data_IF_557071072291
#
_entry.id   IF_557071072291
#
_cell.length_a   1.000
_cell.length_b   1.000
_cell.length_c   1.000
_cell.angle_alpha   90.00
_cell.angle_beta   90.00
_cell.angle_gamma   90.00
#
_symmetry.space_group_name_H-M   'P 1'
#
loop_
_entity.id
_entity.type
_entity.pdbx_description
1 polymer ?
#
# COMPACT_ATOMS: atom_id res chain seq x y z
N UNK A 1 -2.81 -20.85 1.11
CA UNK A 1 -1.99 -19.68 0.01
C UNK A 1 -0.89 -19.35 0.15
N UNK A 2 -0.03 -20.07 -0.73
CA UNK A 2 1.33 -19.71 -1.13
C UNK A 2 1.68 -18.35 -2.06
N UNK A 3 2.53 -18.00 -1.24
CA UNK A 3 3.03 -16.40 -2.26
C UNK A 3 4.61 -16.36 -2.43
N UNK A 4 5.01 -16.53 -3.55
CA UNK A 4 6.84 -16.30 -3.77
C UNK A 4 6.77 -14.99 -4.17
N UNK A 5 8.01 -14.19 -3.42
CA UNK A 5 8.86 -12.87 -3.41
C UNK A 5 10.19 -13.25 -3.92
N UNK A 6 10.40 -12.31 -5.07
CA UNK A 6 11.69 -12.74 -5.69
C UNK A 6 11.92 -11.07 -5.83
N UNK A 7 13.18 -11.09 -5.04
CA UNK A 7 14.06 -9.63 -4.17
C UNK A 7 14.11 -9.99 -2.56
N UNK A 8 15.17 -9.77 -1.30
CA UNK A 8 15.22 -10.58 -0.56
C UNK A 8 15.63 -8.98 -0.13
N UNK A 9 15.48 -7.78 -0.33
CA UNK A 9 15.81 -6.57 -0.50
C UNK A 9 14.73 -5.69 0.86
N UNK A 10 14.75 -4.88 1.14
CA UNK A 10 14.03 -3.73 2.11
C UNK A 10 12.31 -4.59 2.24
N UNK A 11 12.43 -4.12 0.97
CA UNK A 11 10.30 -4.34 0.48
C UNK A 11 10.35 -5.32 0.30
N UNK A 12 11.09 -6.62 -0.32
CA UNK A 12 10.77 -7.59 -0.14
C UNK A 12 10.50 -8.62 1.06
N UNK A 13 11.59 -8.53 2.04
CA UNK A 13 11.35 -8.61 3.26
C UNK A 13 10.49 -8.23 4.27
N UNK A 14 10.20 -7.16 4.11
CA UNK A 14 9.24 -6.46 4.37
C UNK A 14 7.47 -6.84 4.64
N UNK A 15 7.21 -7.03 2.93
CA UNK A 15 6.02 -8.06 2.58
C UNK A 15 6.08 -9.45 2.96
N UNK A 16 7.23 -10.42 2.96
CA UNK A 16 7.43 -11.38 3.60
C UNK A 16 6.84 -11.52 5.18
N UNK A 17 7.38 -10.50 5.73
CA UNK A 17 7.21 -10.15 7.15
C UNK A 17 5.72 -9.97 7.36
N UNK A 18 5.00 -9.39 6.73
CA UNK A 18 3.60 -8.57 6.78
C UNK A 18 3.10 -9.85 6.47
N UNK A 19 3.10 -10.97 5.51
CA UNK A 19 2.68 -12.10 5.15
C UNK A 19 2.63 -13.10 6.05
N UNK A 20 3.94 -13.28 6.70
CA UNK A 20 3.73 -14.03 7.70
C UNK A 20 3.54 -13.91 9.11
N UNK A 21 3.02 -12.63 9.41
CA UNK A 21 2.02 -12.68 10.54
C UNK A 21 0.98 -12.77 10.04
N UNK A 22 0.53 -12.72 8.80
CA UNK A 22 -0.94 -12.93 8.06
C UNK A 22 -0.46 -14.84 8.44
N UNK A 23 0.13 -15.61 8.70
CA UNK A 23 0.26 -16.79 8.51
C UNK A 23 0.27 -17.66 7.14
N UNK A 24 1.15 -16.48 6.33
CA UNK A 24 0.75 -17.26 4.77
C UNK A 24 2.09 -18.43 4.55
N UNK A 25 1.73 -18.66 3.56
CA UNK A 25 3.57 -19.61 3.09
C UNK A 25 3.88 -18.83 2.35
N UNK A 26 5.49 -18.58 2.48
CA UNK A 26 5.75 -17.58 1.97
C UNK A 26 7.68 -18.32 1.40
N UNK A 27 7.62 -18.10 -0.11
CA UNK A 27 9.32 -18.26 -0.80
C UNK A 27 9.69 -16.98 -0.74
N UNK A 28 10.70 -16.88 -0.36
CA UNK A 28 11.47 -15.67 -0.78
C UNK A 28 12.70 -16.08 -2.02
N UNK A 29 13.01 -15.24 -2.81
CA UNK A 29 14.36 -16.06 -3.56
C UNK A 29 14.74 -14.97 -3.85
N UNK A 30 16.76 -14.39 -4.27
CA UNK A 30 17.03 -13.88 -4.00
C UNK A 30 18.88 -14.25 -4.63
N UNK A 31 19.49 -13.55 -5.89
CA UNK A 31 20.67 -14.48 -6.14
C UNK A 31 21.97 -13.86 -4.86
N UNK A 32 21.76 -12.87 -4.25
CA UNK A 32 22.91 -12.39 -3.25
C UNK A 32 22.32 -13.26 -1.89
N UNK A 33 23.35 -14.29 -1.48
CA UNK A 33 23.21 -15.25 -0.27
C UNK A 33 23.56 -14.42 0.64
N UNK A 34 23.69 -13.33 0.93
CA UNK A 34 24.18 -12.19 1.78
C UNK A 34 22.33 -12.04 2.19
N UNK A 35 21.72 -11.77 0.72
CA UNK A 35 20.46 -10.70 1.07
C UNK A 35 19.48 -12.00 2.22
N UNK A 36 19.55 -13.01 1.76
CA UNK A 36 18.95 -14.70 1.92
C UNK A 36 19.72 -14.89 3.26
N UNK A 37 20.85 -15.03 3.71
CA UNK A 37 21.26 -15.29 5.38
C UNK A 37 20.56 -13.77 6.48
N UNK A 38 20.41 -12.74 6.22
CA UNK A 38 19.47 -11.60 6.51
C UNK A 38 18.13 -11.80 6.98
N UNK A 39 17.85 -12.95 5.61
CA UNK A 39 16.13 -12.71 5.93
C UNK A 39 15.89 -14.21 6.76
N UNK A 40 17.33 -15.08 7.65
CA UNK A 40 16.52 -16.27 8.03
C UNK A 40 15.73 -16.26 9.57
N UNK A 41 15.20 -14.96 9.67
CA UNK A 41 14.61 -14.86 11.05
C UNK A 41 13.30 -14.36 10.72
N UNK A 42 12.73 -14.92 9.32
CA UNK A 42 11.45 -14.82 8.85
C UNK A 42 11.57 -16.48 8.42
N UNK A 43 9.89 -16.67 9.30
CA UNK A 43 9.83 -17.94 9.00
C UNK A 43 9.34 -18.78 7.66
N UNK A 44 10.12 -18.26 6.59
CA UNK A 44 9.36 -18.62 5.03
C UNK A 44 10.83 -19.36 4.69
N UNK A 45 10.86 -20.03 3.60
CA UNK A 45 11.26 -20.61 2.72
C UNK A 45 12.22 -20.01 1.68
N UNK A 46 13.85 -20.12 2.07
CA UNK A 46 14.70 -19.28 1.28
C UNK A 46 15.25 -19.95 0.44
N UNK A 47 15.42 -19.19 -0.98
CA UNK A 47 16.37 -20.05 -2.59
C UNK A 47 17.21 -18.70 -2.62
N UNK A 48 18.60 -19.43 -2.45
CA UNK A 48 19.42 -18.15 -3.40
C UNK A 48 19.69 -18.89 -4.87
N UNK A 49 18.70 -17.91 -5.62
CA UNK A 49 18.93 -17.82 -6.88
C UNK A 49 17.93 -16.79 -7.98
N UNK A 50 17.77 -16.85 -8.85
CA UNK A 50 17.28 -15.86 -10.04
C UNK A 50 15.73 -16.08 -9.85
N UNK A 51 14.82 -15.07 -10.22
CA UNK A 51 13.45 -14.74 -10.41
C UNK A 51 13.28 -15.39 -11.77
N UNK A 52 14.30 -15.21 -12.40
CA UNK A 52 14.82 -15.61 -13.82
C UNK A 52 15.03 -16.97 -14.20
N UNK A 53 14.90 -18.10 -13.05
CA UNK A 53 15.44 -19.21 -13.46
C UNK A 53 14.29 -20.21 -13.15
N UNK A 54 13.95 -21.20 -14.26
CA UNK A 54 13.17 -22.24 -13.65
C UNK A 54 13.19 -22.82 -12.60
N UNK A 55 14.56 -23.57 -12.36
CA UNK A 55 14.78 -24.23 -11.11
C UNK A 55 14.17 -23.19 -10.25
N UNK A 56 14.75 -22.21 -9.58
CA UNK A 56 14.44 -21.40 -8.47
C UNK A 56 13.07 -21.77 -8.46
N UNK A 57 11.84 -21.08 -9.23
CA UNK A 57 10.65 -21.10 -9.44
C UNK A 57 10.15 -22.42 -8.74
N UNK A 58 10.66 -23.10 -9.36
CA UNK A 58 10.16 -24.72 -8.99
C UNK A 58 10.56 -25.61 -7.45
N UNK A 59 12.04 -25.04 -7.36
CA UNK A 59 11.76 -24.79 -5.81
C UNK A 59 11.24 -24.47 -4.72
N UNK A 60 10.60 -23.11 -5.46
CA UNK A 60 10.21 -22.24 -4.82
C UNK A 60 8.81 -22.44 -4.46
N UNK A 61 8.28 -23.86 -5.63
CA UNK A 61 6.62 -24.26 -5.35
C UNK A 61 6.09 -23.31 -6.12
N UNK A 62 6.31 -23.01 -7.43
CA UNK A 62 5.73 -22.44 -8.16
C UNK A 62 4.25 -23.07 -8.67
N UNK A 63 3.84 -24.48 -8.81
CA UNK A 63 3.19 -25.02 -9.35
C UNK A 63 1.60 -24.83 -8.46
N UNK A 64 1.96 -24.42 -7.00
CA UNK A 64 1.10 -24.52 -5.91
C UNK A 64 0.78 -22.42 -5.07
N UNK A 65 1.89 -21.70 -6.44
CA UNK A 65 1.75 -20.25 -5.98
C UNK A 65 0.34 -19.64 -6.50
N UNK A 66 -0.12 -18.80 -5.59
CA UNK A 66 -1.37 -18.00 -5.60
C UNK A 66 -0.93 -16.87 -6.27
N UNK A 67 0.17 -16.12 -5.83
CA UNK A 67 1.12 -14.78 -5.96
C UNK A 67 2.19 -14.94 -6.46
N UNK A 68 2.51 -14.34 -7.18
CA UNK A 68 4.14 -14.07 -7.26
C UNK A 68 4.38 -12.37 -7.13
N UNK A 69 5.52 -12.23 -6.22
CA UNK A 69 5.46 -10.92 -6.29
C UNK A 69 7.51 -10.54 -6.79
N UNK A 70 7.53 -9.59 -7.80
CA UNK A 70 8.68 -9.09 -7.34
C UNK A 70 9.30 -7.77 -6.98
N UNK A 71 10.15 -7.87 -5.96
CA UNK A 71 10.46 -6.43 -5.40
C UNK A 71 12.38 -6.50 -5.18
N UNK A 72 12.62 -6.79 -6.82
CA UNK A 72 13.92 -6.25 -6.97
C UNK A 72 14.30 -4.88 -6.86
N UNK A 73 15.64 -4.73 -6.94
CA UNK A 73 16.01 -2.87 -7.33
C UNK A 73 16.36 -2.97 -9.11
N UNK A 74 15.67 -4.22 -9.82
CA UNK A 74 15.51 -3.55 -11.59
C UNK A 74 14.18 -4.16 -11.97
N UNK A 75 13.93 -2.57 -11.95
CA UNK A 75 12.16 -3.05 -12.69
C UNK A 75 12.16 -3.89 -13.95
N UNK A 76 13.25 -3.70 -14.93
CA UNK A 76 13.31 -4.72 -16.00
C UNK A 76 13.47 -6.34 -15.63
N UNK A 77 13.92 -6.61 -14.16
CA UNK A 77 13.90 -7.89 -13.53
C UNK A 77 12.50 -7.74 -13.49
N UNK A 78 11.85 -6.75 -12.31
CA UNK A 78 10.81 -7.29 -12.26
C UNK A 78 9.45 -7.30 -12.69
N UNK A 79 9.66 -6.84 -13.75
CA UNK A 79 8.72 -6.84 -15.45
C UNK A 79 8.64 -8.20 -16.33
N UNK A 80 9.86 -8.60 -16.11
CA UNK A 80 10.22 -9.97 -16.79
C UNK A 80 10.17 -11.29 -16.20
N UNK A 81 10.45 -10.96 -14.38
CA UNK A 81 10.60 -12.06 -13.70
C UNK A 81 8.52 -12.08 -13.55
N UNK A 82 7.92 -11.42 -13.43
CA UNK A 82 6.02 -11.61 -13.47
C UNK A 82 5.82 -12.10 -14.92
N UNK A 83 6.23 -11.66 -16.03
CA UNK A 83 5.98 -12.52 -17.52
C UNK A 83 6.64 -14.29 -17.48
N UNK A 84 7.78 -13.96 -16.93
CA UNK A 84 8.55 -15.69 -16.85
C UNK A 84 7.70 -16.50 -15.54
N UNK A 85 7.23 -16.25 -14.46
CA UNK A 85 6.61 -17.03 -13.78
C UNK A 85 5.53 -17.13 -14.41
N UNK A 86 4.21 -16.52 -14.83
CA UNK A 86 3.34 -16.82 -15.78
C UNK A 86 3.47 -18.07 -16.96
N UNK A 87 4.63 -17.95 -17.18
CA UNK A 87 5.12 -18.96 -18.11
C UNK A 87 5.47 -19.86 -18.18
N UNK A 88 6.07 -20.29 -16.69
CA UNK A 88 6.67 -21.57 -16.17
C UNK A 88 5.71 -22.29 -15.55
N UNK A 89 4.70 -21.47 -14.94
CA UNK A 89 3.38 -21.32 -14.25
C UNK A 89 2.69 -22.30 -15.36
N UNK A 90 2.01 -21.70 -15.99
CA UNK A 90 1.13 -21.85 -17.50
C UNK A 90 1.92 -23.73 -18.18
N UNK A 91 3.07 -23.37 -18.23
CA UNK A 91 3.55 -24.81 -18.39
C UNK A 91 3.77 -26.17 -17.69
N UNK A 92 3.44 -25.78 -16.30
CA UNK A 92 3.16 -27.04 -14.79
C UNK A 92 1.69 -27.08 -15.01
N UNK A 93 0.98 -26.16 -14.98
CA UNK A 93 -0.50 -26.60 -14.49
C UNK A 93 -1.35 -26.43 -15.97
N UNK A 94 -0.70 -26.56 -17.03
CA UNK A 94 -1.78 -26.14 -18.25
C UNK A 94 -2.50 -24.94 -18.30
N UNK A 95 -2.58 -24.84 -19.78
CA UNK A 95 -3.33 -23.83 -20.14
C UNK A 95 -4.84 -23.32 -19.44
N UNK A 96 -5.34 -24.18 -19.20
CA UNK A 96 -6.47 -24.31 -18.65
C UNK A 96 -6.53 -23.48 -17.19
N UNK A 97 -5.71 -23.63 -16.58
CA UNK A 97 -5.13 -23.25 -15.03
C UNK A 97 -4.29 -21.79 -14.93
N UNK A 98 -4.00 -21.58 -16.31
CA UNK A 98 -2.78 -20.21 -16.19
C UNK A 98 -3.58 -19.22 -16.02
N UNK A 99 -4.81 -18.81 -15.68
CA UNK A 99 -5.09 -17.97 -14.58
C UNK A 99 -5.05 -17.95 -13.11
N UNK A 100 -4.72 -18.98 -12.34
CA UNK A 100 -4.54 -19.30 -11.28
C UNK A 100 -3.27 -18.79 -10.53
N UNK A 101 -1.98 -18.05 -10.81
CA UNK A 101 -0.87 -17.02 -10.34
C UNK A 101 -1.29 -15.66 -11.10
N UNK A 102 -1.60 -14.94 -10.31
CA UNK A 102 -1.14 -13.47 -9.61
C UNK A 102 -0.07 -12.95 -9.92
N UNK A 103 0.12 -11.46 -10.37
CA UNK A 103 1.65 -11.11 -10.59
C UNK A 103 1.58 -9.68 -10.44
N UNK A 104 2.34 -9.39 -9.36
CA UNK A 104 2.64 -7.94 -9.14
C UNK A 104 3.90 -7.92 -9.22
N UNK A 105 4.32 -6.79 -10.17
CA UNK A 105 5.29 -6.35 -9.99
C UNK A 105 5.71 -4.72 -9.19
N UNK A 106 7.16 -4.73 -8.40
CA UNK A 106 7.02 -2.94 -7.64
C UNK A 106 8.37 -2.98 -8.94
N UNK A 107 7.88 -1.50 -9.41
CA UNK A 107 8.70 -0.49 -9.95
C UNK A 107 8.99 0.65 -9.55
N UNK A 108 10.21 1.25 -9.38
CA UNK A 108 10.75 2.27 -9.02
C UNK A 108 10.80 3.20 -9.93
N UNK A 109 11.12 3.13 -11.17
CA UNK A 109 10.86 4.37 -11.83
C UNK A 109 9.43 4.35 -12.84
N UNK A 110 8.48 5.52 -12.21
CA UNK A 110 7.22 6.00 -12.55
C UNK A 110 7.22 6.49 -13.84
N UNK A 111 8.00 6.57 -14.60
CA UNK A 111 8.33 6.82 -15.88
C UNK A 111 7.75 5.97 -17.09
N UNK A 112 8.23 4.74 -16.77
CA UNK A 112 7.73 3.38 -17.00
C UNK A 112 6.51 3.06 -17.71
N UNK A 113 5.40 3.27 -16.44
CA UNK A 113 3.90 3.55 -16.66
C UNK A 113 3.02 4.63 -16.62
N UNK A 114 3.79 5.33 -17.39
CA UNK A 114 2.99 6.68 -17.50
C UNK A 114 2.86 6.66 -19.15
N UNK A 115 0.92 7.00 -19.10
CA UNK A 115 0.51 6.24 -20.33
C UNK A 115 0.99 6.95 -21.67
N UNK A 116 1.43 8.66 -21.34
CA UNK A 116 2.50 9.51 -22.63
C UNK A 116 3.05 9.00 -23.36
N UNK A 117 3.99 7.68 -23.19
CA UNK A 117 5.03 7.06 -23.82
C UNK A 117 4.59 6.30 -25.15
N UNK A 118 3.12 6.30 -25.32
CA UNK A 118 1.99 5.73 -26.33
C UNK A 118 2.18 3.78 -26.24
N UNK A 119 2.97 3.45 -25.59
CA UNK A 119 2.85 1.64 -25.53
C UNK A 119 1.73 1.11 -24.78
N UNK A 120 1.10 2.16 -24.35
CA UNK A 120 0.35 2.08 -23.41
C UNK A 120 0.34 1.45 -21.58
N UNK A 121 -0.47 0.91 -21.04
CA UNK A 121 0.16 0.40 -19.79
C UNK A 121 1.01 -0.46 -19.71
N UNK A 122 1.84 -0.74 -18.59
CA UNK A 122 3.25 -1.73 -18.65
C UNK A 122 1.95 -2.97 -18.32
N UNK A 123 1.18 -3.30 -17.83
CA UNK A 123 0.34 -4.56 -18.03
C UNK A 123 0.36 -5.28 -19.01
N UNK A 124 -0.23 -4.40 -19.92
CA UNK A 124 -0.64 -4.98 -21.30
C UNK A 124 0.44 -6.07 -22.06
N UNK A 125 1.55 -5.57 -22.12
CA UNK A 125 2.69 -6.41 -22.53
C UNK A 125 3.56 -6.84 -21.48
N UNK A 126 3.89 -7.03 -20.31
CA UNK A 126 4.24 -7.22 -19.15
C UNK A 126 3.81 -8.47 -18.41
N UNK A 127 2.97 -8.64 -18.92
CA UNK A 127 1.79 -9.62 -17.72
C UNK A 127 1.60 -9.54 -16.38
N UNK A 128 2.23 -8.52 -16.06
CA UNK A 128 2.00 -8.04 -14.20
C UNK A 128 0.53 -7.67 -14.31
N UNK A 129 0.07 -8.75 -13.51
CA UNK A 129 -1.53 -8.07 -13.06
C UNK A 129 -1.68 -6.98 -12.55
N UNK A 130 -0.58 -6.65 -11.62
CA UNK A 130 -0.38 -5.41 -10.81
C UNK A 130 1.34 -4.81 -10.74
N UNK A 131 1.03 -3.48 -11.00
CA UNK A 131 2.41 -2.90 -11.12
C UNK A 131 1.96 -1.49 -9.51
N UNK A 132 3.23 -1.99 -9.02
CA UNK A 132 2.93 -0.73 -7.52
C UNK A 132 4.40 0.03 -8.20
N UNK A 133 3.69 1.50 -8.27
CA UNK A 133 5.01 2.49 -8.34
C UNK A 133 5.02 3.14 -6.45
N UNK A 134 6.07 2.40 -5.58
CA UNK A 134 6.02 3.35 -4.71
C UNK A 134 6.27 4.89 -4.78
N UNK A 135 7.15 5.66 -5.61
CA UNK A 135 7.28 6.64 -5.60
C UNK A 135 6.19 7.82 -5.73
N UNK A 136 5.49 7.76 -6.55
CA UNK A 136 3.62 8.33 -6.54
C UNK A 136 3.29 7.77 -5.54
N UNK A 137 2.90 6.97 -4.71
CA UNK A 137 2.34 6.80 -3.29
C UNK A 137 3.24 7.87 -2.39
N UNK A 138 4.55 7.88 -2.61
CA UNK A 138 5.46 8.52 -1.76
C UNK A 138 5.05 9.83 -1.16
N UNK A 139 5.09 10.48 -2.95
CA UNK A 139 4.47 11.75 -3.24
C UNK A 139 3.65 11.80 -2.78
N UNK A 140 2.70 11.52 -2.97
CA UNK A 140 1.18 11.77 -2.43
C UNK A 140 0.77 11.93 -1.17
N UNK A 141 1.57 10.86 -0.30
CA UNK A 141 1.45 10.55 1.01
C UNK A 141 2.11 12.23 1.54
N UNK A 142 3.45 12.54 1.36
CA UNK A 142 3.93 13.32 1.26
C UNK A 142 3.46 14.75 1.45
N UNK A 143 2.89 14.82 -0.18
CA UNK A 143 1.85 15.75 -0.27
C UNK A 143 0.69 16.16 0.79
N UNK A 144 0.28 15.13 0.93
CA UNK A 144 -1.43 15.18 1.81
C UNK A 144 -0.58 15.66 3.14
N UNK A 145 0.25 15.16 3.92
CA UNK A 145 1.31 15.57 5.31
C UNK A 145 1.57 17.18 5.46
N UNK A 146 1.96 17.59 4.09
CA UNK A 146 2.12 18.90 3.93
C UNK A 146 0.62 19.61 4.07
N UNK A 147 -0.66 19.66 3.62
CA UNK A 147 -1.66 19.64 3.72
C UNK A 147 -2.07 20.17 5.09
N UNK A 148 -2.48 18.78 5.45
CA UNK A 148 -2.96 18.50 6.54
C UNK A 148 -1.96 18.15 7.63
N UNK A 149 -1.16 18.50 8.23
CA UNK A 149 -0.20 18.18 9.39
C UNK A 149 -0.96 18.00 10.76
N UNK A 150 -2.25 18.47 10.92
CA UNK A 150 -2.35 17.81 11.95
C UNK A 150 -3.51 16.64 12.21
N UNK A 151 -3.64 16.16 10.61
CA UNK A 151 -4.33 14.67 10.86
C UNK A 151 -2.66 13.50 10.71
N UNK A 152 -3.75 12.70 12.24
CA UNK A 152 -2.26 11.83 12.15
C UNK A 152 -1.76 10.76 11.08
N UNK A 153 -2.86 10.54 10.05
CA UNK A 153 -2.40 9.52 8.93
C UNK A 153 -3.50 9.84 7.89
N UNK A 154 -2.95 9.85 6.98
CA UNK A 154 -3.15 10.29 5.27
C UNK A 154 -2.53 8.96 4.33
N UNK A 155 -3.49 8.22 3.93
CA UNK A 155 -3.02 7.56 2.67
C UNK A 155 -3.89 7.90 1.35
N UNK A 156 -3.20 8.10 0.47
CA UNK A 156 -3.93 7.94 -0.82
C UNK A 156 -4.54 6.77 -1.93
N UNK A 157 -5.28 6.52 -1.78
CA UNK A 157 -6.53 5.70 -2.75
C UNK A 157 -6.48 6.08 -3.82
N UNK A 158 -5.45 7.03 -4.88
CA UNK A 158 -5.47 7.22 -6.39
C UNK A 158 -6.25 8.65 -6.32
N UNK A 159 -6.25 8.99 -7.77
CA UNK A 159 -7.19 10.21 -8.08
C UNK A 159 -7.04 11.28 -7.32
N UNK A 160 -7.88 11.99 -7.05
CA UNK A 160 -7.85 12.98 -5.86
C UNK A 160 -8.99 12.70 -4.42
N UNK A 161 -8.38 10.76 -4.09
CA UNK A 161 -9.37 10.21 -2.77
C UNK A 161 -7.90 9.66 -2.06
N UNK A 162 -8.93 10.21 -0.74
CA UNK A 162 -7.59 10.08 0.24
C UNK A 162 -8.64 9.00 1.65
N UNK A 163 -7.99 8.31 1.96
CA UNK A 163 -8.12 8.02 3.69
C UNK A 163 -7.82 8.96 4.56
N UNK A 164 -8.08 9.39 5.51
CA UNK A 164 -7.93 10.26 6.37
C UNK A 164 -7.79 9.74 7.71
N UNK A 165 -7.00 9.37 8.97
CA UNK A 165 -7.31 8.74 10.15
C UNK A 165 -6.77 10.14 11.05
N UNK A 166 -7.47 10.24 12.04
CA UNK A 166 -7.79 11.01 13.23
C UNK A 166 -8.10 10.95 14.53
N UNK A 167 -7.30 11.15 15.49
CA UNK A 167 -7.73 11.03 17.15
C UNK A 167 -8.31 12.53 16.97
N UNK A 168 -9.44 12.07 18.15
CA UNK A 168 -10.83 13.01 18.57
C UNK A 168 -10.56 13.62 19.82
N UNK A 169 -10.03 14.50 19.90
CA UNK A 169 -9.50 15.77 20.94
C UNK A 169 -10.78 16.19 21.84
N UNK A 170 -10.21 16.12 23.07
CA UNK A 170 -11.44 17.07 23.99
C UNK A 170 -12.18 18.46 23.48
N UNK A 171 -11.39 18.82 22.46
CA UNK A 171 -11.95 20.42 22.14
C UNK A 171 -12.89 20.17 20.86
N UNK A 172 -13.04 18.45 20.81
CA UNK A 172 -14.21 18.78 19.20
C UNK A 172 -15.24 18.93 19.26
N UNK A 173 -15.15 19.21 17.98
CA UNK A 173 -17.24 19.80 17.90
C UNK A 173 -18.05 18.35 17.73
N UNK A 174 -17.02 17.11 17.64
CA UNK A 174 -18.45 16.05 17.28
C UNK A 174 -18.45 15.08 18.43
N UNK A 175 -17.67 15.78 19.56
CA UNK A 175 -18.34 14.64 20.73
C UNK A 175 -19.54 14.72 21.25
N UNK A 176 -20.09 13.59 21.49
CA UNK A 176 -21.68 13.43 21.93
C UNK A 176 -22.89 13.44 20.73
N UNK A 177 -22.01 13.26 19.17
CA UNK A 177 -22.79 13.28 18.19
C UNK A 177 -22.35 11.76 17.72
N UNK A 178 -23.09 11.08 17.23
CA UNK A 178 -23.16 9.86 16.51
C UNK A 178 -22.71 10.15 15.13
N UNK A 179 -21.74 9.05 14.56
CA UNK A 179 -21.09 8.51 13.23
C UNK A 179 -22.27 9.10 12.01
N UNK A 180 -22.75 8.53 12.02
CA UNK A 180 -23.91 8.91 11.34
C UNK A 180 -24.22 10.31 10.94
N UNK A 181 -24.89 10.95 12.05
CA UNK A 181 -25.18 12.28 12.48
C UNK A 181 -24.33 13.37 11.43
N UNK A 182 -22.49 13.16 11.45
CA UNK A 182 -21.72 14.30 11.35
C UNK A 182 -21.82 15.07 9.90
N UNK A 183 -22.23 14.01 8.93
CA UNK A 183 -22.40 14.78 7.17
C UNK A 183 -23.71 15.65 7.28
N UNK A 184 -24.56 15.24 8.54
CA UNK A 184 -25.93 16.46 8.42
C UNK A 184 -25.55 17.30 9.30
N UNK A 185 -24.74 17.21 10.12
CA UNK A 185 -24.44 18.45 11.32
C UNK A 185 -23.32 19.42 10.64
N UNK A 186 -22.37 18.77 9.94
CA UNK A 186 -20.93 19.55 9.25
C UNK A 186 -21.10 19.53 8.40
N UNK A 187 -21.64 20.65 7.47
CA UNK A 187 -21.70 20.57 6.08
C UNK A 187 -20.40 20.67 5.21
N UNK A 188 -20.14 20.00 4.24
CA UNK A 188 -18.96 19.27 3.70
C UNK A 188 -17.59 18.37 3.96
N UNK A 189 -18.26 18.19 5.19
CA UNK A 189 -17.65 16.65 6.37
C UNK A 189 -17.66 15.64 5.51
N UNK A 190 -16.76 14.71 5.33
CA UNK A 190 -16.57 13.55 4.89
C UNK A 190 -17.34 12.89 5.89
N UNK A 191 -18.09 11.57 4.90
CA UNK A 191 -18.51 10.43 5.68
C UNK A 191 -17.43 9.57 6.90
N UNK A 192 -17.68 9.54 7.94
CA UNK A 192 -16.82 8.30 9.08
C UNK A 192 -17.35 6.84 8.76
N UNK A 193 -15.89 6.39 8.14
CA UNK A 193 -16.15 5.08 7.08
C UNK A 193 -15.75 4.21 8.77
N UNK A 194 -15.21 4.18 9.82
CA UNK A 194 -14.61 3.62 10.60
C UNK A 194 -14.16 4.50 11.84
N UNK A 195 -14.47 3.69 12.78
CA UNK A 195 -14.08 4.20 14.86
C UNK A 195 -13.38 3.33 14.97
N UNK A 196 -12.63 3.69 15.56
CA UNK A 196 -11.38 2.85 16.96
C UNK A 196 -11.75 3.68 18.18
N UNK A 197 -12.39 2.86 18.88
CA UNK A 197 -12.11 3.36 20.28
C UNK A 197 -10.99 3.42 21.37
N UNK A 198 -11.01 3.91 22.10
CA UNK A 198 -9.50 4.18 23.12
C UNK A 198 -8.89 2.75 23.09
N UNK A 199 -9.57 1.59 23.97
CA UNK A 199 -9.06 0.17 24.31
C UNK A 199 -9.32 -0.75 22.91
N UNK A 200 -10.39 -0.60 22.13
CA UNK A 200 -11.22 -1.81 20.99
C UNK A 200 -10.05 -1.52 19.91
N UNK A 201 -10.18 -2.69 18.96
CA UNK A 201 -10.09 -2.91 17.93
C UNK A 201 -10.79 -1.69 16.72
N UNK A 202 -10.17 -1.57 15.86
CA UNK A 202 -10.91 -0.33 14.42
C UNK A 202 -12.37 -1.61 13.92
N UNK A 203 -13.22 -0.64 14.19
CA UNK A 203 -14.64 -1.46 12.94
C UNK A 203 -15.12 -0.50 12.37
N UNK A 204 -15.87 -1.07 11.40
CA UNK A 204 -16.45 0.16 10.58
C UNK A 204 -17.77 0.35 10.84
N UNK A 205 -18.23 1.76 10.53
CA UNK A 205 -19.22 2.42 11.40
C UNK A 205 -20.28 2.36 10.86
N UNK A 206 -21.21 1.73 12.17
CA UNK A 206 -22.84 1.50 11.73
C UNK A 206 -23.41 2.45 11.42
N UNK A 207 -22.59 4.20 12.20
CA UNK A 207 -23.80 5.36 12.11
C UNK A 207 -24.73 5.34 13.80
N UNK A 208 -24.39 4.55 14.52
CA UNK A 208 -24.66 4.73 15.65
C UNK A 208 -24.28 4.57 16.96
N UNK A 209 -22.42 4.60 16.51
CA UNK A 209 -21.85 4.91 17.74
C UNK A 209 -21.32 6.31 17.92
N UNK A 210 -21.49 6.39 19.55
CA UNK A 210 -21.19 7.94 20.03
C UNK A 210 -19.64 8.23 19.69
N UNK A 211 -19.73 9.21 19.29
CA UNK A 211 -18.18 9.72 19.14
C UNK A 211 -17.84 10.50 20.97
N UNK A 212 -16.38 9.85 21.11
CA UNK A 212 -15.82 10.13 22.73
C UNK A 212 -14.43 11.02 22.21
N UNK A 213 -13.46 11.66 23.22
CA UNK A 213 -12.27 12.26 23.32
C UNK A 213 -11.61 11.02 23.38
N UNK A 214 -10.41 10.80 22.20
CA UNK A 214 -9.50 9.43 22.26
C UNK A 214 -9.54 8.88 21.35
N UNK A 215 -10.80 8.56 20.91
CA UNK A 215 -11.79 7.95 19.23
C UNK A 215 -10.92 7.94 18.07
N UNK A 216 -10.26 6.86 17.59
CA UNK A 216 -9.56 7.44 16.33
C UNK A 216 -10.89 7.78 15.16
N UNK A 217 -11.08 8.37 14.24
CA UNK A 217 -11.99 8.24 12.92
C UNK A 217 -11.36 8.29 12.08
N UNK A 218 -12.22 7.41 10.89
CA UNK A 218 -11.31 6.67 9.52
C UNK A 218 -12.43 7.77 8.60
N UNK A 219 -11.90 8.64 7.96
CA UNK A 219 -12.79 9.31 6.79
C UNK A 219 -12.24 9.15 5.47
N UNK A 220 -13.21 9.10 4.52
CA UNK A 220 -12.97 8.99 2.75
C UNK A 220 -13.49 10.30 2.46
N UNK A 221 -12.03 10.61 1.60
CA UNK A 221 -12.26 12.16 1.21
C UNK A 221 -11.99 12.28 -0.15
N UNK A 222 -12.58 13.14 -1.09
CA UNK A 222 -12.48 13.33 -2.39
C UNK A 222 -11.38 14.91 -2.88
N UNK A 223 -11.57 15.39 -1.15
CA UNK A 223 -10.82 16.64 -1.96
C UNK A 223 -9.91 17.10 -0.78
N UNK A 224 -8.76 17.64 -0.84
CA UNK A 224 -7.51 18.27 0.43
C UNK A 224 -8.58 19.03 0.79
N UNK A 225 -9.75 20.05 0.30
CA UNK A 225 -10.37 21.21 1.24
C UNK A 225 -10.88 19.98 2.14
N UNK A 226 -11.85 19.21 2.21
CA UNK A 226 -11.87 18.95 3.54
C UNK A 226 -11.32 18.67 4.44
N UNK A 227 -9.87 18.20 4.57
CA UNK A 227 -8.76 18.31 5.13
C UNK A 227 -8.95 19.14 6.80
N UNK A 228 -8.90 20.22 6.19
CA UNK A 228 -9.17 21.61 7.18
C UNK A 228 -10.54 21.66 7.95
N UNK A 229 -11.49 20.88 7.05
CA UNK A 229 -12.83 20.77 7.63
C UNK A 229 -12.48 19.81 8.96
N UNK A 230 -12.57 18.11 8.48
CA UNK A 230 -11.95 17.10 9.31
C UNK A 230 -10.88 17.77 10.57
N UNK A 231 -9.72 18.19 10.34
CA UNK A 231 -8.79 18.68 11.46
C UNK A 231 -9.52 19.82 12.59
N UNK A 232 -10.36 21.06 11.72
CA UNK A 232 -11.06 21.63 13.00
C UNK A 232 -12.02 20.92 13.55
N UNK A 233 -13.10 20.09 13.20
CA UNK A 233 -14.36 19.35 13.49
C UNK A 233 -13.41 18.35 15.03
N UNK A 234 -12.74 17.88 14.77
CA UNK A 234 -11.95 17.14 15.45
C UNK A 234 -11.37 17.64 16.82
N UNK A 235 -11.29 19.04 16.94
CA UNK A 235 -10.84 19.95 17.84
C UNK A 235 -9.11 20.34 17.54
N UNK A 236 -8.49 19.62 16.48
CA UNK A 236 -7.06 20.13 16.35
C UNK A 236 -7.19 21.57 15.20
N UNK A 237 -5.64 21.90 15.39
CA UNK A 237 -5.69 23.59 14.19
C UNK A 237 -4.07 22.95 13.66
N UNK A 238 -4.33 23.08 12.23
CA UNK A 238 -3.28 23.52 11.29
C UNK A 238 -2.59 24.64 11.43
N UNK A 239 -1.46 24.82 11.94
CA UNK A 239 -0.47 25.80 11.52
C UNK A 239 -0.82 26.73 10.79
N UNK A 240 -0.94 28.02 10.56
CA UNK A 240 -1.01 28.98 9.86
C UNK A 240 0.05 28.86 8.77
N UNK A 241 -0.36 27.97 7.51
CA UNK A 241 0.70 28.25 6.75
C UNK A 241 1.06 29.88 5.98
N UNK A 242 1.98 30.66 6.33
CA UNK A 242 1.87 32.62 5.48
C UNK A 242 1.76 31.71 3.98
N UNK A 243 1.20 32.80 3.61
CA UNK A 243 1.32 32.74 2.18
C UNK A 243 2.70 32.72 1.18
N UNK A 244 3.38 32.91 1.85
CA UNK A 244 4.44 32.69 1.10
C UNK A 244 5.58 31.19 1.70
N UNK A 245 4.59 30.16 2.00
CA UNK A 245 5.77 29.29 2.70
C UNK A 245 6.66 28.65 1.73
N UNK A 246 7.96 28.22 2.43
CA UNK A 246 9.20 27.67 1.75
C UNK A 246 8.93 26.34 1.57
N UNK A 247 8.88 25.74 1.15
CA UNK A 247 9.03 24.12 1.13
C UNK A 247 10.62 23.81 0.66
N UNK A 248 11.53 23.81 1.73
CA UNK A 248 12.63 22.85 0.92
C UNK A 248 12.80 20.77 0.93
N UNK A 249 12.85 20.79 -0.13
CA UNK A 249 13.00 19.19 -0.47
C UNK A 249 15.02 18.60 -0.46
N UNK A 250 14.94 18.24 0.42
CA UNK A 250 16.44 17.51 0.52
C UNK A 250 16.16 15.64 -0.09
N UNK A 251 17.22 15.33 -0.91
CA UNK A 251 17.06 14.27 -1.31
C UNK A 251 16.72 13.96 -2.83
N UNK A 252 17.09 15.05 -3.52
CA UNK A 252 16.90 14.85 -5.19
C UNK A 252 18.19 14.32 -5.66
N UNK A 253 17.53 12.77 -6.00
CA UNK A 253 18.97 11.99 -6.69
C UNK A 253 18.31 11.51 -8.08
#
# INVERSE_FOLDING_TARGET
>A
MRVIIAGAGEVGRGVAAALRQERRSVALIDPDPSAINESQYLDCLLITGSALSRDSLMRAGISDAEIFITATNDDMINLLGCSFAKKVYSELVGERNASGLRTIANISDPSLDHPSRGAGPLSNWTRADHIVTAVDEIVDQLAASLLAPSIDEILPLGGSSWIASTEVTNSSALIGTTTGEVGGIFAGMPSIYAIKKAEEKGTLSKGDEVIEPGDILVFVSNSTDQFSQITRSVGKSDPELKEKAQVAVFGAS
#
